data_IF_704066356815
#
_entry.id   IF_704066356815
#
_cell.length_a   1.000
_cell.length_b   1.000
_cell.length_c   1.000
_cell.angle_alpha   90.00
_cell.angle_beta   90.00
_cell.angle_gamma   90.00
#
_symmetry.space_group_name_H-M   'P 1'
#
loop_
_entity.id
_entity.type
_entity.pdbx_description
1 polymer ?
#
# COMPACT_ATOMS: atom_id res chain seq x y z
N UNK A 1 -6.10 -22.47 6.96
CA UNK A 1 -6.58 -22.83 5.81
C UNK A 1 -5.96 -22.81 4.58
N UNK A 2 -5.22 -23.62 4.21
CA UNK A 2 -4.28 -23.60 3.11
C UNK A 2 -4.90 -23.51 1.41
N UNK A 3 -4.47 -23.03 0.28
CA UNK A 3 -4.84 -23.10 -0.73
C UNK A 3 -3.91 -24.54 -1.15
N UNK A 4 -4.87 -25.36 -1.42
CA UNK A 4 -4.38 -27.12 -1.85
C UNK A 4 -4.39 -27.12 -3.29
N UNK A 5 -3.18 -27.14 -3.93
CA UNK A 5 -2.61 -26.95 -5.16
C UNK A 5 -2.81 -28.65 -6.28
N UNK A 6 -3.03 -28.75 -6.84
CA UNK A 6 -3.81 -30.14 -7.66
C UNK A 6 -2.44 -30.84 -8.01
N UNK A 7 -2.66 -31.89 -7.12
CA UNK A 7 -1.32 -33.31 -6.93
C UNK A 7 -0.63 -33.15 -8.70
N UNK A 8 -1.59 -33.38 -9.71
CA UNK A 8 -1.53 -34.17 -11.13
C UNK A 8 -0.73 -32.73 -11.89
N UNK A 9 -0.45 -31.60 -11.63
CA UNK A 9 -0.03 -30.66 -12.29
C UNK A 9 1.17 -29.76 -11.97
N UNK A 10 2.09 -29.35 -13.25
CA UNK A 10 3.21 -28.82 -13.44
C UNK A 10 3.20 -27.42 -12.76
N UNK A 11 4.05 -26.32 -11.65
CA UNK A 11 3.48 -25.51 -11.36
C UNK A 11 4.93 -25.12 -11.11
N UNK A 12 4.97 -23.08 -10.93
CA UNK A 12 5.30 -22.95 -10.75
C UNK A 12 5.29 -21.66 -9.50
N UNK A 13 5.72 -22.11 -8.50
CA UNK A 13 5.79 -21.56 -6.69
C UNK A 13 6.46 -20.05 -6.83
N UNK A 14 5.86 -18.59 -6.95
CA UNK A 14 6.70 -17.47 -6.95
C UNK A 14 7.03 -17.91 -5.15
N UNK A 15 8.38 -17.21 -4.83
CA UNK A 15 9.51 -17.20 -3.91
C UNK A 15 9.72 -15.72 -3.41
N UNK A 16 9.11 -15.04 -4.23
CA UNK A 16 8.98 -13.39 -3.92
C UNK A 16 8.51 -13.04 -2.69
N UNK A 17 9.25 -12.07 -1.93
CA UNK A 17 8.24 -11.91 -0.85
C UNK A 17 7.37 -10.55 -0.53
N UNK A 18 8.20 -9.82 -1.31
CA UNK A 18 7.26 -8.55 -1.76
C UNK A 18 6.00 -8.91 -2.44
N UNK A 19 5.01 -8.17 -1.77
CA UNK A 19 3.41 -8.30 -2.14
C UNK A 19 3.24 -6.93 -3.13
N UNK A 20 4.25 -6.39 -3.87
CA UNK A 20 3.76 -5.19 -4.70
C UNK A 20 4.36 -5.70 -6.00
N UNK A 21 4.76 -6.90 -6.15
CA UNK A 21 5.32 -7.56 -7.30
C UNK A 21 3.84 -8.26 -8.38
N UNK A 22 3.52 -8.07 -8.94
CA UNK A 22 2.14 -8.20 -9.75
C UNK A 22 2.16 -9.67 -10.27
N UNK A 23 2.54 -10.75 -9.69
CA UNK A 23 3.20 -11.73 -10.17
C UNK A 23 2.61 -12.52 -9.43
N UNK A 24 1.45 -14.02 -9.71
CA UNK A 24 1.17 -14.90 -9.14
C UNK A 24 1.69 -15.67 -8.00
N UNK A 25 1.20 -16.09 -6.82
CA UNK A 25 2.14 -17.42 -6.10
C UNK A 25 2.29 -18.11 -6.79
N UNK A 26 1.26 -18.93 -7.98
CA UNK A 26 1.48 -19.68 -8.33
C UNK A 26 0.65 -20.08 -9.72
N UNK A 27 1.99 -20.34 -10.77
CA UNK A 27 1.53 -20.24 -12.56
C UNK A 27 1.51 -21.81 -12.87
N UNK A 28 0.44 -22.55 -13.10
CA UNK A 28 0.33 -24.00 -13.54
C UNK A 28 0.82 -23.76 -15.31
N UNK A 29 1.97 -24.47 -15.63
CA UNK A 29 2.88 -24.59 -16.72
C UNK A 29 1.49 -25.54 -17.80
N UNK A 30 1.41 -24.98 -18.92
CA UNK A 30 1.32 -25.31 -20.16
C UNK A 30 1.77 -26.78 -20.57
N UNK A 31 1.80 -27.49 -22.01
CA UNK A 31 2.88 -27.80 -22.81
C UNK A 31 3.72 -27.42 -23.32
N UNK A 32 3.29 -25.71 -23.80
CA UNK A 32 4.57 -24.32 -24.29
C UNK A 32 4.06 -23.70 -23.42
N UNK A 33 4.88 -23.11 -22.70
CA UNK A 33 4.68 -21.80 -21.60
C UNK A 33 5.79 -20.45 -22.16
N UNK A 34 5.19 -19.43 -22.65
CA UNK A 34 5.75 -18.43 -22.60
C UNK A 34 6.44 -17.84 -21.83
N UNK A 35 7.25 -17.06 -21.17
CA UNK A 35 7.65 -16.28 -20.17
C UNK A 35 8.88 -15.01 -20.59
N UNK A 36 8.16 -13.64 -20.23
CA UNK A 36 9.10 -12.42 -20.64
C UNK A 36 8.29 -11.37 -20.48
N UNK A 37 8.23 -10.14 -20.48
CA UNK A 37 7.66 -8.82 -20.17
C UNK A 37 6.37 -8.40 -21.31
N UNK A 38 6.68 -9.06 -22.71
CA UNK A 38 5.68 -8.78 -23.78
C UNK A 38 4.59 -9.17 -23.39
N UNK A 39 3.03 -8.67 -24.02
CA UNK A 39 2.20 -8.72 -23.99
C UNK A 39 1.22 -10.48 -24.00
N UNK A 40 2.25 -10.69 -25.54
CA UNK A 40 1.89 -11.90 -25.84
C UNK A 40 2.48 -13.18 -24.94
N UNK A 41 2.87 -12.47 -23.65
CA UNK A 41 3.82 -14.17 -23.10
C UNK A 41 2.93 -14.56 -22.23
N UNK A 42 2.79 -15.99 -22.12
CA UNK A 42 1.59 -16.82 -20.79
C UNK A 42 1.63 -16.62 -19.27
N UNK A 43 3.12 -15.92 -18.99
CA UNK A 43 3.65 -15.54 -17.86
C UNK A 43 4.53 -14.07 -18.26
N UNK A 44 3.92 -13.20 -17.82
CA UNK A 44 4.25 -11.85 -18.19
C UNK A 44 4.94 -11.35 -16.71
N UNK A 45 6.63 -11.11 -16.60
CA UNK A 45 7.41 -11.04 -15.81
C UNK A 45 7.62 -9.17 -15.68
N UNK A 46 7.96 -8.53 -15.26
CA UNK A 46 7.86 -6.98 -14.93
C UNK A 46 9.10 -6.58 -14.27
N UNK A 47 10.16 -5.98 -14.34
CA UNK A 47 11.17 -6.08 -14.25
C UNK A 47 12.41 -5.85 -14.01
N UNK A 48 13.96 -5.55 -13.93
CA UNK A 48 14.66 -4.97 -14.76
C UNK A 48 15.64 -6.23 -14.63
N UNK A 49 15.94 -6.48 -16.17
CA UNK A 49 16.45 -7.81 -16.78
C UNK A 49 15.58 -8.60 -17.23
N UNK A 50 14.40 -8.53 -17.24
CA UNK A 50 13.39 -9.43 -18.32
C UNK A 50 13.34 -8.97 -19.02
N UNK A 51 13.28 -9.77 -20.19
CA UNK A 51 13.18 -9.01 -21.71
C UNK A 51 11.83 -9.89 -22.41
N UNK A 52 11.30 -9.09 -23.37
CA UNK A 52 10.09 -8.95 -24.06
C UNK A 52 9.76 -10.70 -24.29
N UNK A 53 10.78 -11.44 -24.70
CA UNK A 53 10.63 -12.66 -24.65
C UNK A 53 12.01 -13.39 -24.10
N UNK A 54 11.93 -14.01 -22.66
CA UNK A 54 12.93 -14.22 -22.22
C UNK A 54 13.35 -15.80 -22.00
N UNK A 55 12.23 -16.51 -21.78
CA UNK A 55 12.53 -18.14 -21.95
C UNK A 55 11.03 -18.51 -22.27
N UNK A 56 11.48 -20.30 -22.93
CA UNK A 56 10.17 -20.83 -22.81
C UNK A 56 10.21 -21.94 -21.58
N UNK A 57 9.12 -22.34 -21.44
CA UNK A 57 9.42 -23.96 -20.64
C UNK A 57 8.29 -25.05 -21.76
N UNK A 58 9.02 -25.31 -21.96
CA UNK A 58 7.89 -26.94 -22.62
C UNK A 58 7.58 -28.23 -21.92
N UNK A 59 6.77 -28.80 -21.86
CA UNK A 59 6.50 -29.85 -20.90
C UNK A 59 6.22 -31.39 -22.29
N UNK A 60 6.89 -31.82 -21.97
CA UNK A 60 6.89 -32.94 -23.30
C UNK A 60 6.21 -34.39 -23.03
N UNK A 61 5.81 -34.82 -23.88
CA UNK A 61 4.46 -36.11 -23.91
C UNK A 61 4.94 -37.14 -23.02
N UNK A 62 6.43 -37.12 -22.54
CA UNK A 62 6.83 -37.96 -21.90
C UNK A 62 6.77 -37.48 -20.81
N UNK A 63 6.53 -36.37 -20.03
CA UNK A 63 6.35 -35.57 -18.51
C UNK A 63 7.42 -34.83 -18.33
N UNK A 64 8.73 -34.77 -19.33
CA UNK A 64 9.58 -34.11 -18.85
C UNK A 64 9.63 -32.55 -19.24
N UNK A 65 10.05 -31.52 -18.54
CA UNK A 65 9.61 -30.20 -18.16
C UNK A 65 11.66 -29.89 -18.79
N UNK A 66 11.24 -28.79 -20.03
CA UNK A 66 12.58 -28.37 -20.59
C UNK A 66 12.01 -27.08 -20.43
N UNK A 67 13.46 -26.35 -19.93
CA UNK A 67 13.34 -24.85 -20.19
C UNK A 67 14.64 -24.52 -21.06
N UNK A 68 14.47 -23.84 -22.10
CA UNK A 68 15.10 -22.87 -23.63
C UNK A 68 14.92 -21.27 -23.15
N UNK A 69 16.12 -20.66 -23.13
CA UNK A 69 16.47 -19.46 -22.88
C UNK A 69 16.03 -18.80 -23.57
N UNK A 70 15.99 -17.55 -24.00
CA UNK A 70 16.26 -16.53 -25.18
C UNK A 70 17.83 -15.93 -25.00
N UNK A 71 18.19 -15.43 -26.22
CA UNK A 71 19.99 -14.91 -26.56
C UNK A 71 19.53 -13.78 -25.28
N UNK A 72 20.74 -13.79 -25.03
CA UNK A 72 21.14 -12.61 -23.93
C UNK A 72 20.49 -12.46 -22.55
N UNK A 73 19.72 -13.41 -22.43
CA UNK A 73 18.63 -13.08 -21.12
C UNK A 73 19.54 -14.05 -20.21
N UNK A 74 18.98 -13.05 -18.50
CA UNK A 74 20.06 -13.62 -17.21
C UNK A 74 18.57 -14.62 -17.01
N UNK A 75 19.04 -16.25 -17.36
CA UNK A 75 18.67 -16.82 -16.37
C UNK A 75 19.36 -17.74 -15.42
N UNK A 76 19.04 -18.06 -14.14
CA UNK A 76 20.09 -19.80 -13.86
C UNK A 76 18.68 -20.22 -13.08
N UNK A 77 19.14 -21.38 -13.04
CA UNK A 77 19.07 -22.96 -12.27
C UNK A 77 19.87 -23.22 -11.20
N UNK A 78 19.40 -23.02 -10.14
CA UNK A 78 19.83 -23.46 -8.62
C UNK A 78 21.18 -22.61 -8.66
N UNK A 79 21.27 -21.50 -9.19
CA UNK A 79 22.19 -20.87 -9.28
C UNK A 79 23.56 -20.89 -10.31
N UNK A 80 23.12 -21.82 -11.61
CA UNK A 80 23.97 -21.64 -12.49
C UNK A 80 23.62 -21.27 -13.24
N UNK A 81 24.09 -20.37 -14.62
CA UNK A 81 23.57 -19.61 -15.54
C UNK A 81 23.59 -21.05 -16.66
N UNK A 82 22.12 -20.66 -17.29
CA UNK A 82 21.79 -21.21 -18.26
C UNK A 82 21.79 -20.30 -19.14
N UNK A 83 22.61 -21.21 -20.35
CA UNK A 83 22.67 -20.42 -21.85
C UNK A 83 21.86 -21.25 -22.72
N UNK A 84 21.67 -22.40 -22.88
CA UNK A 84 21.24 -23.87 -24.17
C UNK A 84 20.26 -24.09 -22.98
N UNK A 85 19.63 -24.79 -23.71
CA UNK A 85 18.19 -25.59 -23.09
C UNK A 85 18.13 -26.81 -22.16
N UNK A 86 17.68 -26.82 -21.13
CA UNK A 86 18.21 -27.60 -19.72
C UNK A 86 16.96 -28.48 -19.46
N UNK A 87 17.38 -29.80 -19.14
CA UNK A 87 16.02 -30.52 -18.01
C UNK A 87 15.59 -29.63 -16.96
N UNK A 88 14.64 -29.45 -16.53
CA UNK A 88 14.21 -29.31 -15.00
C UNK A 88 13.58 -30.41 -14.34
N UNK A 89 13.65 -30.31 -12.95
CA UNK A 89 13.49 -31.04 -12.13
C UNK A 89 12.57 -30.31 -11.16
N UNK A 90 11.70 -31.82 -10.12
CA UNK A 90 11.24 -30.85 -8.85
C UNK A 90 11.75 -30.47 -7.91
N UNK A 91 11.32 -29.00 -7.00
CA UNK A 91 12.42 -29.00 -6.74
C UNK A 91 13.28 -27.47 -7.15
N UNK A 92 13.52 -27.42 -8.14
CA UNK A 92 14.59 -26.64 -9.02
C UNK A 92 14.22 -25.64 -8.80
N UNK A 93 14.80 -24.30 -8.54
CA UNK A 93 15.02 -23.13 -8.12
C UNK A 93 15.54 -22.22 -9.05
N UNK A 94 14.30 -21.37 -10.62
CA UNK A 94 14.83 -20.87 -11.25
C UNK A 94 14.87 -19.33 -10.63
N UNK A 95 15.91 -18.22 -11.29
CA UNK A 95 15.95 -17.35 -11.05
C UNK A 95 15.78 -16.37 -12.73
N UNK A 96 14.70 -15.37 -13.01
CA UNK A 96 14.56 -15.12 -14.13
C UNK A 96 15.16 -13.36 -14.06
N UNK A 97 15.72 -12.71 -14.91
CA UNK A 97 16.48 -11.43 -14.64
C UNK A 97 17.50 -11.20 -12.93
N UNK A 98 17.02 -9.89 -12.63
CA UNK A 98 17.64 -10.07 -11.64
C UNK A 98 16.45 -10.14 -9.68
N UNK A 99 15.45 -10.23 -10.06
CA UNK A 99 14.61 -10.49 -8.79
C UNK A 99 13.36 -11.06 -9.23
N UNK A 100 13.40 -12.39 -9.97
CA UNK A 100 12.35 -13.11 -9.94
C UNK A 100 12.68 -14.40 -9.56
N UNK A 101 11.91 -14.83 -8.50
CA UNK A 101 12.85 -16.48 -7.85
C UNK A 101 11.95 -17.52 -7.65
N UNK A 102 11.59 -18.91 -8.63
CA UNK A 102 10.41 -19.79 -8.59
C UNK A 102 10.94 -20.26 -8.01
N UNK A 103 10.34 -21.81 -7.50
CA UNK A 103 10.72 -22.88 -7.26
C UNK A 103 9.51 -24.06 -8.24
N UNK A 104 10.18 -24.65 -9.22
CA UNK A 104 9.36 -25.77 -9.91
C UNK A 104 8.72 -26.67 -9.31
N UNK A 105 7.36 -27.07 -8.94
CA UNK A 105 6.97 -28.29 -8.61
C UNK A 105 6.03 -28.89 -9.81
N UNK A 106 6.87 -30.34 -9.75
CA UNK A 106 6.43 -31.28 -11.11
C UNK A 106 5.33 -32.31 -10.30
N UNK A 107 4.49 -33.29 -10.71
CA UNK A 107 3.72 -33.99 -9.67
C UNK A 107 4.25 -35.35 -9.95
N UNK A 108 4.69 -35.89 -8.37
CA UNK A 108 5.61 -36.85 -8.08
C UNK A 108 4.98 -38.16 -9.39
N UNK A 109 5.92 -38.36 -10.30
CA UNK A 109 5.73 -39.65 -11.03
C UNK A 109 5.17 -40.85 -9.79
N UNK A 110 3.94 -41.29 -9.90
CA UNK A 110 3.86 -42.65 -9.21
C UNK A 110 4.29 -43.54 -9.84
N UNK A 111 5.24 -44.26 -9.44
CA UNK A 111 6.23 -45.68 -10.15
C UNK A 111 4.79 -46.85 -10.26
N UNK A 112 4.64 -46.67 -11.12
CA UNK A 112 3.43 -48.14 -12.09
C UNK A 112 4.44 -49.08 -10.97
N UNK A 113 4.00 -49.84 -9.71
CA UNK A 113 4.39 -50.31 -9.00
C UNK A 113 3.38 -51.87 -9.70
N UNK A 114 3.84 -52.11 -10.69
CA UNK A 114 4.17 -53.68 -11.09
C UNK A 114 4.83 -54.33 -10.01
N UNK A 115 3.94 -54.92 -9.30
CA UNK A 115 4.04 -56.25 -8.76
C UNK A 115 3.39 -56.62 -7.35
N UNK A 116 2.30 -57.53 -7.64
CA UNK A 116 1.80 -59.08 -6.73
C UNK A 116 2.65 -59.25 -5.46
N UNK A 117 1.62 -59.23 -4.53
CA UNK A 117 1.54 -59.82 -3.49
C UNK A 117 1.91 -59.93 -1.84
N UNK A 118 1.58 -60.43 -0.66
CA UNK A 118 1.31 -60.57 0.27
C UNK A 118 1.29 -59.79 1.64
N UNK A 119 -0.42 -60.19 2.09
CA UNK A 119 -0.78 -60.12 3.61
C UNK A 119 -0.14 -59.62 4.44
N UNK A 120 -1.07 -59.46 5.92
CA UNK A 120 -0.68 -59.06 7.01
C UNK A 120 -0.89 -57.76 7.64
N UNK A 121 -1.49 -57.40 9.00
CA UNK A 121 -3.18 -57.53 9.25
C UNK A 121 -3.28 -57.00 10.27
N UNK A 122 -4.64 -56.91 11.05
CA UNK A 122 -5.49 -55.20 11.91
C UNK A 122 -4.98 -54.47 12.04
N UNK A 123 -5.88 -53.59 12.78
CA UNK A 123 -7.29 -54.05 13.43
C UNK A 123 -7.33 -52.49 13.91
N UNK A 124 -8.60 -52.16 13.88
CA UNK A 124 -9.78 -51.18 14.63
C UNK A 124 -9.62 -49.80 14.66
N UNK A 125 -10.74 -49.04 14.22
CA UNK A 125 -12.33 -48.60 14.35
C UNK A 125 -12.33 -47.66 15.79
N UNK A 126 -12.57 -47.03 15.43
CA UNK A 126 -13.97 -46.59 16.01
C UNK A 126 -14.73 -44.71 15.89
N UNK A 127 -15.64 -45.15 14.77
CA UNK A 127 -16.44 -43.71 14.23
C UNK A 127 -17.64 -43.15 15.90
N UNK A 128 -17.88 -42.61 15.66
CA UNK A 128 -19.29 -41.86 16.46
C UNK A 128 -19.05 -40.54 17.29
N UNK A 129 -20.01 -39.22 17.28
CA UNK A 129 -20.71 -38.91 16.52
C UNK A 129 -22.03 -37.68 17.29
N UNK A 130 -21.83 -36.92 17.16
CA UNK A 130 -23.52 -35.76 17.42
C UNK A 130 -23.30 -35.44 19.46
N UNK A 131 -24.03 -34.12 19.10
CA UNK A 131 -24.53 -33.47 18.76
C UNK A 131 -24.35 -31.95 20.10
N UNK A 132 -25.19 -30.93 19.17
CA UNK A 132 -26.12 -30.12 19.59
C UNK A 132 -25.49 -29.20 21.11
N UNK A 133 -26.43 -28.07 21.33
CA UNK A 133 -27.22 -26.80 21.01
C UNK A 133 -26.38 -25.32 21.47
N UNK A 134 -26.27 -24.46 20.41
CA UNK A 134 -27.10 -22.81 20.70
C UNK A 134 -27.15 -22.50 21.81
N UNK A 135 -26.49 -20.95 22.53
CA UNK A 135 -27.55 -19.92 22.98
C UNK A 135 -27.30 -18.81 22.32
N UNK A 136 -28.28 -17.91 21.67
CA UNK A 136 -27.63 -16.75 21.66
C UNK A 136 -27.52 -15.57 22.35
N UNK A 137 -27.22 -14.79 21.68
CA UNK A 137 -26.58 -13.15 22.93
C UNK A 137 -26.74 -12.13 21.86
N UNK A 138 -27.50 -11.48 20.89
CA UNK A 138 -27.75 -10.15 19.99
C UNK A 138 -27.81 -9.50 21.26
N UNK A 139 -26.48 -7.79 21.00
CA UNK A 139 -27.33 -6.94 21.38
C UNK A 139 -26.05 -5.63 20.87
N UNK A 140 -26.37 -4.98 19.89
CA UNK A 140 -25.95 -3.44 19.16
C UNK A 140 -25.77 -2.78 21.17
N UNK A 141 -24.88 -2.13 20.66
CA UNK A 141 -25.02 -0.81 21.00
C UNK A 141 -23.85 -0.12 20.52
N UNK A 142 -23.46 0.95 19.53
CA UNK A 142 -22.31 1.87 19.08
C UNK A 142 -22.28 3.15 20.10
N UNK A 143 -21.85 4.16 19.95
CA UNK A 143 -21.26 5.34 20.45
C UNK A 143 -19.87 5.51 21.07
N UNK A 144 -19.35 6.01 20.59
CA UNK A 144 -19.11 7.52 20.48
C UNK A 144 -18.08 7.80 21.61
N UNK A 145 -16.70 8.21 21.15
CA UNK A 145 -15.64 8.58 22.03
C UNK A 145 -15.74 10.43 21.43
N UNK A 146 -16.97 11.03 21.64
CA UNK A 146 -17.00 12.79 21.24
C UNK A 146 -17.12 13.26 22.35
N UNK A 147 -15.95 14.15 22.63
CA UNK A 147 -16.03 14.99 23.19
C UNK A 147 -16.99 16.05 23.73
N UNK A 148 -18.05 15.55 24.98
CA UNK A 148 -19.04 16.39 24.84
C UNK A 148 -19.16 17.79 26.00
N UNK A 149 -18.63 18.60 25.62
CA UNK A 149 -18.52 20.15 25.93
C UNK A 149 -19.95 20.35 26.69
N UNK A 150 -19.79 20.07 28.43
CA UNK A 150 -20.82 19.99 29.00
C UNK A 150 -20.41 21.92 29.70
N UNK A 151 -21.95 22.48 29.75
CA UNK A 151 -22.03 24.23 29.85
C UNK A 151 -21.65 23.70 31.75
N UNK A 152 -22.16 22.19 31.90
CA UNK A 152 -21.64 22.58 33.74
C UNK A 152 -20.29 22.13 34.11
N UNK A 153 -19.92 22.14 33.35
CA UNK A 153 -17.88 22.29 33.36
C UNK A 153 -17.34 23.43 33.50
N UNK A 154 -17.91 24.03 32.27
CA UNK A 154 -17.44 25.19 32.21
C UNK A 154 -17.57 26.09 33.24
N UNK A 155 -19.29 26.02 33.78
CA UNK A 155 -19.67 26.94 34.87
C UNK A 155 -18.69 26.56 36.25
N UNK A 156 -18.30 24.80 36.46
CA UNK A 156 -17.52 24.48 37.46
C UNK A 156 -16.35 25.42 37.31
N UNK A 157 -15.58 25.08 36.04
CA UNK A 157 -14.24 25.63 35.79
C UNK A 157 -13.72 27.00 36.34
N UNK A 158 -15.45 28.52 36.20
CA UNK A 158 -14.97 29.56 36.29
C UNK A 158 -15.64 29.58 38.02
N UNK A 159 -16.31 28.62 38.48
CA UNK A 159 -16.54 29.34 39.95
C UNK A 159 -15.10 28.25 40.30
N UNK A 160 -14.52 27.24 40.33
CA UNK A 160 -13.54 26.78 40.40
C UNK A 160 -12.05 28.13 40.99
N UNK A 161 -12.04 28.95 39.70
CA UNK A 161 -11.27 29.77 39.24
C UNK A 161 -11.60 31.41 39.92
N UNK A 162 -13.01 31.74 40.41
CA UNK A 162 -13.37 32.66 41.02
C UNK A 162 -12.76 32.79 42.76
N UNK A 163 -12.52 31.81 43.11
CA UNK A 163 -12.78 31.02 44.72
C UNK A 163 -11.10 31.47 44.34
N UNK A 164 -10.84 32.72 44.87
CA UNK A 164 -8.75 33.34 44.98
C UNK A 164 -8.11 32.10 45.73
N UNK A 165 -6.94 32.15 45.64
CA UNK A 165 -5.83 31.94 46.21
C UNK A 165 -6.00 31.88 47.75
N UNK A 166 -5.57 31.02 48.54
CA UNK A 166 -5.03 30.37 49.83
C UNK A 166 -6.30 29.69 50.47
N UNK A 167 -5.84 28.45 50.06
CA UNK A 167 -6.73 27.56 51.71
C UNK A 167 -6.45 25.95 51.24
N UNK A 168 -6.24 25.48 52.59
CA UNK A 168 -5.83 24.09 52.40
C UNK A 168 -6.55 23.12 51.58
N UNK A 169 -7.73 23.67 51.18
CA UNK A 169 -8.34 22.83 50.11
C UNK A 169 -7.66 22.50 48.99
N UNK A 170 -7.14 23.13 48.73
CA UNK A 170 -6.17 23.14 47.06
C UNK A 170 -5.32 22.17 47.03
N UNK A 171 -4.54 21.97 47.99
CA UNK A 171 -3.45 21.13 48.63
C UNK A 171 -4.38 19.98 48.67
N UNK A 172 -6.14 19.49 49.53
CA UNK A 172 -6.15 18.29 49.41
C UNK A 172 -6.82 18.47 48.16
N UNK A 173 -7.38 18.98 47.32
CA UNK A 173 -7.66 18.77 46.20
C UNK A 173 -6.44 18.22 45.28
N UNK A 174 -5.75 18.89 45.24
CA UNK A 174 -4.23 18.37 44.32
C UNK A 174 -3.75 17.53 44.80
N UNK A 175 -3.81 16.76 46.07
CA UNK A 175 -3.35 15.65 46.47
C UNK A 175 -4.46 13.87 45.77
N UNK A 176 -5.58 14.58 46.04
CA UNK A 176 -6.41 13.93 45.79
C UNK A 176 -6.64 13.78 44.01
N UNK A 177 -6.38 14.60 43.13
CA UNK A 177 -6.07 14.44 41.88
C UNK A 177 -5.01 13.64 41.32
N UNK A 178 -4.22 13.72 42.53
CA UNK A 178 -2.86 12.84 42.27
C UNK A 178 -2.68 11.82 42.57
N UNK A 179 -3.65 11.30 43.72
CA UNK A 179 -3.71 9.92 44.24
C UNK A 179 -5.21 9.60 42.98
N UNK A 180 -5.77 10.01 42.59
CA UNK A 180 -6.63 9.77 41.32
C UNK A 180 -5.71 9.15 39.95
N UNK A 181 -4.71 9.86 39.99
CA UNK A 181 -3.73 9.47 38.42
C UNK A 181 -2.94 8.50 39.24
N UNK A 182 -2.46 8.55 40.22
CA UNK A 182 -1.92 7.07 40.70
C UNK A 182 -2.41 5.77 40.90
N UNK A 183 -3.65 5.95 41.04
CA UNK A 183 -4.94 5.07 40.89
C UNK A 183 -5.12 4.48 39.64
N UNK A 184 -5.64 5.31 38.72
CA UNK A 184 -5.23 5.54 37.19
C UNK A 184 -4.41 4.70 36.70
N UNK A 185 -2.95 4.86 36.98
CA UNK A 185 -1.98 4.80 36.69
C UNK A 185 -1.79 3.13 36.97
N UNK A 186 -1.85 2.82 37.93
CA UNK A 186 -1.87 1.34 38.94
C UNK A 186 -2.98 0.79 38.06
N UNK A 187 -4.14 0.87 37.77
CA UNK A 187 -5.12 0.47 37.32
C UNK A 187 -5.13 -0.44 35.66
N UNK A 188 -4.05 0.87 35.05
CA UNK A 188 -3.77 0.45 33.68
C UNK A 188 -2.65 -0.46 33.99
N UNK A 189 -1.48 -0.61 34.85
CA UNK A 189 -0.82 -1.60 35.09
C UNK A 189 -0.91 -2.58 35.41
N UNK A 190 -1.83 -2.96 36.15
CA UNK A 190 -2.57 -3.83 36.56
C UNK A 190 -3.60 -4.75 35.77
N UNK A 191 -4.09 -3.76 34.74
CA UNK A 191 -4.50 -4.27 33.34
C UNK A 191 -3.42 -4.86 32.49
N UNK A 192 -2.29 -3.65 32.34
CA UNK A 192 -1.39 -4.36 31.42
C UNK A 192 -0.88 -5.96 32.22
N UNK A 193 -0.65 -6.29 33.38
CA UNK A 193 -0.09 -7.07 33.76
C UNK A 193 -0.97 -8.49 33.71
N UNK A 194 -2.56 -7.98 33.68
CA UNK A 194 -3.20 -9.00 33.67
C UNK A 194 -3.37 -9.62 31.97
N UNK A 195 -3.41 -9.31 31.15
CA UNK A 195 -2.96 -8.89 29.68
C UNK A 195 -1.75 -9.73 29.40
N UNK A 196 -0.60 -9.36 30.50
CA UNK A 196 0.46 -9.86 29.62
C UNK A 196 0.91 -11.28 30.16
N UNK A 197 -0.21 -11.75 31.01
CA UNK A 197 -0.45 -13.14 31.64
C UNK A 197 -1.11 -13.59 31.26
N UNK A 198 -2.27 -13.06 30.65
CA UNK A 198 -3.37 -13.79 29.52
C UNK A 198 -2.34 -14.86 28.30
N UNK A 199 -1.46 -13.89 28.06
CA UNK A 199 -0.97 -13.92 26.49
C UNK A 199 -0.09 -14.79 27.09
N UNK A 200 0.61 -15.02 28.47
CA UNK A 200 1.84 -16.13 28.69
C UNK A 200 0.88 -17.19 28.82
N UNK A 201 -0.17 -17.15 29.18
CA UNK A 201 -1.30 -18.73 29.89
C UNK A 201 -0.94 -19.14 28.81
N UNK A 202 -1.95 -18.29 26.82
CA UNK A 202 -2.25 -19.08 26.02
C UNK A 202 -0.90 -19.19 25.10
N UNK A 203 0.57 -18.69 25.60
CA UNK A 203 1.64 -19.46 25.03
C UNK A 203 2.03 -20.39 25.34
N UNK A 204 1.69 -20.77 26.83
CA UNK A 204 2.05 -21.96 27.33
C UNK A 204 0.94 -22.83 26.80
N UNK A 205 -0.59 -22.45 26.30
CA UNK A 205 -1.75 -24.03 26.20
C UNK A 205 -1.30 -24.21 24.71
N UNK A 206 -0.65 -23.23 23.42
CA UNK A 206 -0.16 -23.37 22.63
C UNK A 206 1.47 -24.15 22.60
N UNK A 207 2.13 -24.32 23.38
CA UNK A 207 3.23 -25.06 23.68
C UNK A 207 2.57 -26.87 24.17
N UNK A 208 2.66 -27.74 22.86
CA UNK A 208 2.65 -28.88 23.31
C UNK A 208 3.63 -29.97 23.71
N UNK A 209 4.10 -30.53 25.01
CA UNK A 209 4.38 -31.43 25.35
C UNK A 209 5.62 -31.76 24.88
N UNK A 210 6.77 -31.47 25.04
CA UNK A 210 8.21 -32.02 25.08
C UNK A 210 8.24 -32.70 26.34
N UNK A 211 8.11 -34.23 26.32
CA UNK A 211 8.69 -35.56 26.84
C UNK A 211 8.91 -36.06 25.39
N UNK A 212 9.78 -36.92 25.38
CA UNK A 212 10.47 -37.79 24.57
C UNK A 212 10.25 -37.85 23.36
N UNK A 213 11.26 -36.64 22.60
CA UNK A 213 12.76 -37.50 21.23
C UNK A 213 13.68 -36.45 22.15
N UNK A 214 14.85 -37.03 22.49
CA UNK A 214 16.02 -36.77 22.76
C UNK A 214 16.55 -36.42 21.09
N UNK A 215 16.69 -35.48 20.22
CA UNK A 215 17.25 -34.78 19.00
C UNK A 215 16.47 -33.83 19.02
N UNK A 216 16.64 -32.61 18.98
CA UNK A 216 16.08 -31.49 18.21
C UNK A 216 16.35 -30.05 18.18
N UNK A 217 17.59 -29.82 17.18
CA UNK A 217 18.29 -28.56 16.81
C UNK A 217 17.02 -27.55 17.15
N UNK A 218 17.60 -26.45 17.73
CA UNK A 218 16.74 -25.54 17.68
C UNK A 218 15.69 -25.07 16.68
N UNK A 219 14.67 -24.70 16.38
CA UNK A 219 13.75 -23.01 16.42
C UNK A 219 13.50 -22.43 17.03
N UNK A 220 13.84 -21.27 17.64
CA UNK A 220 13.22 -20.58 18.63
C UNK A 220 13.23 -19.60 17.73
N UNK A 221 11.85 -18.86 17.65
CA UNK A 221 10.83 -18.01 17.31
C UNK A 221 10.79 -17.15 18.55
N UNK A 222 12.00 -16.83 19.52
CA UNK A 222 12.25 -15.71 20.41
C UNK A 222 13.54 -15.44 20.14
N UNK A 223 14.37 -15.30 18.99
CA UNK A 223 15.31 -14.47 19.23
C UNK A 223 15.41 -12.96 19.64
N UNK A 224 15.89 -12.62 20.09
CA UNK A 224 16.44 -10.90 20.29
C UNK A 224 16.29 -10.55 18.77
N UNK A 225 16.84 -11.06 17.61
CA UNK A 225 17.16 -10.33 16.45
C UNK A 225 15.74 -10.43 15.52
N UNK A 226 14.27 -11.02 15.81
CA UNK A 226 13.53 -11.12 15.23
C UNK A 226 12.31 -10.11 15.60
N UNK A 227 12.72 -9.32 17.16
CA UNK A 227 12.29 -8.07 17.40
C UNK A 227 12.97 -7.03 16.89
N UNK A 228 14.33 -7.27 16.77
CA UNK A 228 15.40 -6.24 16.12
C UNK A 228 14.75 -5.67 14.50
N UNK A 229 14.65 -6.78 13.92
CA UNK A 229 14.15 -7.25 12.42
C UNK A 229 12.76 -6.04 12.74
N UNK A 230 11.61 -6.26 13.64
CA UNK A 230 10.55 -5.63 13.44
C UNK A 230 10.70 -4.29 13.66
N UNK A 231 11.63 -3.58 14.55
CA UNK A 231 11.75 -2.35 14.75
C UNK A 231 13.19 -1.87 13.94
N UNK A 232 13.86 -2.24 13.08
CA UNK A 232 14.38 -1.75 12.14
C UNK A 232 13.80 -1.39 11.09
N UNK A 233 12.49 -2.72 10.90
CA UNK A 233 11.30 -1.95 9.91
C UNK A 233 10.78 -1.04 10.17
N UNK A 234 9.86 -0.95 11.25
CA UNK A 234 9.20 0.09 11.71
C UNK A 234 10.34 1.24 11.45
N UNK A 235 11.46 1.73 11.80
CA UNK A 235 12.58 2.69 11.58
C UNK A 235 12.68 3.20 10.59
N UNK A 236 12.82 2.34 9.40
CA UNK A 236 12.60 2.41 8.16
C UNK A 236 11.88 3.22 7.66
N UNK A 237 10.22 2.33 7.54
CA UNK A 237 9.18 3.03 7.29
C UNK A 237 8.72 4.55 7.76
N UNK A 238 9.38 5.04 9.51
CA UNK A 238 9.51 6.34 9.94
C UNK A 238 10.20 7.15 9.16
N UNK A 239 11.73 6.71 8.84
CA UNK A 239 12.97 7.41 7.85
C UNK A 239 12.26 7.68 6.50
N UNK A 240 11.55 6.71 5.60
CA UNK A 240 10.67 6.75 4.57
C UNK A 240 9.86 8.09 4.73
N UNK A 241 8.77 7.64 5.41
CA UNK A 241 8.32 8.90 5.81
C UNK A 241 8.55 10.51 6.04
N UNK A 242 9.68 10.18 7.02
CA UNK A 242 9.72 11.68 7.74
C UNK A 242 10.57 12.31 6.17
N UNK A 243 11.23 11.24 5.43
CA UNK A 243 12.28 12.22 4.29
C UNK A 243 10.84 12.46 3.06
N UNK A 244 10.02 11.90 2.90
CA UNK A 244 8.36 12.48 2.24
C UNK A 244 8.11 13.51 2.72
N UNK A 245 7.78 13.62 4.26
CA UNK A 245 7.30 14.54 4.51
C UNK A 245 8.27 15.77 4.31
N UNK A 246 9.52 15.67 4.62
CA UNK A 246 10.14 16.95 4.34
C UNK A 246 9.96 17.73 3.07
N UNK A 247 10.74 16.78 1.97
CA UNK A 247 9.86 17.09 0.43
C UNK A 247 9.09 17.77 0.34
N UNK A 248 8.01 17.18 0.78
CA UNK A 248 5.94 17.96 0.65
C UNK A 248 6.66 19.05 1.60
N UNK A 249 7.27 19.64 2.51
CA UNK A 249 7.31 20.74 3.02
C UNK A 249 7.88 21.55 1.98
N UNK A 250 9.18 20.99 1.31
CA UNK A 250 9.89 21.82 0.27
C UNK A 250 9.13 22.66 -0.75
N UNK A 251 8.64 21.34 -0.73
CA UNK A 251 7.74 21.89 -2.46
C UNK A 251 6.51 22.91 -1.92
N UNK A 252 5.83 23.06 -0.63
CA UNK A 252 4.86 23.58 -0.33
C UNK A 252 5.42 24.93 -0.48
N UNK A 253 6.82 25.00 0.43
CA UNK A 253 7.48 26.27 0.39
C UNK A 253 7.75 26.93 -0.98
N UNK A 254 8.15 26.28 -1.97
CA UNK A 254 7.90 26.42 -2.86
C UNK A 254 6.93 26.70 -3.81
N UNK A 255 5.85 26.20 -3.59
CA UNK A 255 4.51 26.41 -4.25
C UNK A 255 3.85 27.70 -3.88
N UNK A 256 4.40 28.35 -2.35
CA UNK A 256 3.52 29.45 -1.81
C UNK A 256 4.73 30.52 -2.22
N UNK A 257 5.93 30.51 -2.48
CA UNK A 257 6.37 31.40 -2.97
C UNK A 257 5.80 31.95 -4.70
N UNK A 258 5.79 31.25 -5.44
CA UNK A 258 5.40 31.11 -6.80
C UNK A 258 3.89 31.67 -6.66
N UNK A 259 3.01 30.98 -5.79
CA UNK A 259 2.02 31.72 -5.22
C UNK A 259 1.66 32.93 -5.56
N UNK A 260 2.72 33.80 -4.44
CA UNK A 260 2.61 34.92 -4.18
C UNK A 260 3.15 36.10 -5.00
N UNK A 261 4.08 35.63 -5.82
CA UNK A 261 4.38 36.31 -7.07
C UNK A 261 3.86 36.08 -8.27
N UNK A 262 3.00 35.15 -8.72
CA UNK A 262 2.03 34.83 -9.46
C UNK A 262 0.43 35.97 -9.44
N UNK A 263 0.50 35.88 -8.02
CA UNK A 263 -0.38 36.70 -7.31
C UNK A 263 -0.76 38.38 -7.16
N UNK A 264 0.72 38.64 -7.36
CA UNK A 264 1.68 39.88 -7.46
C UNK A 264 1.35 40.50 -8.93
N UNK A 265 1.64 39.17 -9.82
CA UNK A 265 1.44 40.11 -11.38
C UNK A 265 0.21 40.38 -11.54
N UNK A 266 -0.65 39.37 -11.25
CA UNK A 266 -2.22 39.18 -11.50
C UNK A 266 -2.91 41.00 -11.25
N UNK A 267 -2.46 40.60 -9.78
CA UNK A 267 -2.97 42.55 -8.81
C UNK A 267 -2.25 42.85 -9.60
N UNK A 268 -1.03 43.56 -9.91
CA UNK A 268 -0.40 44.64 -11.02
C UNK A 268 -1.29 44.73 -12.68
N UNK A 269 -1.81 43.61 -12.84
CA UNK A 269 -2.25 43.69 -14.27
C UNK A 269 -4.05 43.69 -14.26
N UNK A 270 -4.68 44.06 -13.45
CA UNK A 270 -5.87 43.71 -12.68
C UNK A 270 -6.40 42.26 -13.49
N UNK A 271 -6.00 41.29 -13.28
CA UNK A 271 -6.60 40.18 -14.05
C UNK A 271 -7.65 39.35 -13.17
N UNK A 272 -7.81 39.78 -11.75
CA UNK A 272 -9.01 39.33 -10.98
C UNK A 272 -8.81 38.19 -10.85
N UNK A 273 -7.59 37.16 -10.95
CA UNK A 273 -7.56 36.30 -10.73
C UNK A 273 -6.38 35.78 -8.96
N UNK A 274 -7.24 34.30 -8.41
CA UNK A 274 -6.97 34.27 -7.46
C UNK A 274 -6.10 33.05 -7.15
N UNK A 275 -4.93 33.06 -6.50
CA UNK A 275 -4.32 31.30 -6.49
C UNK A 275 -4.02 31.45 -4.99
N UNK A 276 -4.17 29.75 -4.65
CA UNK A 276 -3.77 29.35 -3.32
C UNK A 276 -3.48 28.22 -3.47
N UNK A 277 -2.68 27.31 -2.36
CA UNK A 277 -1.89 26.47 -2.19
C UNK A 277 -2.74 25.95 -1.40
N UNK A 278 -2.94 24.22 -2.26
CA UNK A 278 -3.81 23.07 -1.77
C UNK A 278 -2.98 21.71 -1.87
N UNK A 279 -3.61 20.98 -0.74
CA UNK A 279 -2.75 19.40 -1.35
C UNK A 279 -3.81 18.41 -2.50
N UNK A 280 -3.38 18.02 -3.07
CA UNK A 280 -4.50 17.07 -3.40
C UNK A 280 -3.72 15.64 -3.27
N UNK A 281 -4.28 14.22 -3.56
CA UNK A 281 -4.16 12.79 -4.09
C UNK A 281 -3.69 13.42 -5.69
N UNK A 282 -2.62 12.81 -5.55
CA UNK A 282 -2.32 12.59 -6.97
C UNK A 282 -3.14 11.22 -7.73
N UNK A 283 -3.35 11.28 -9.02
CA UNK A 283 -4.24 10.98 -9.47
C UNK A 283 -3.50 8.87 -9.58
N UNK A 284 -2.39 8.96 -10.01
CA UNK A 284 -1.32 7.39 -9.92
C UNK A 284 -1.55 7.29 -8.45
N UNK A 285 -1.44 7.69 -7.41
CA UNK A 285 -1.70 7.41 -6.25
C UNK A 285 -3.01 6.70 -5.87
N UNK A 286 -4.14 6.78 -6.38
CA UNK A 286 -5.74 6.25 -6.44
C UNK A 286 -5.61 5.23 -6.96
N UNK A 287 -4.67 4.27 -7.12
CA UNK A 287 -4.26 3.16 -7.99
C UNK A 287 -4.79 1.59 -6.49
N UNK A 288 -5.24 1.31 -6.95
CA UNK A 288 -5.44 0.06 -6.02
C UNK A 288 -4.22 -0.56 -5.55
N UNK A 289 -3.03 -0.75 -6.79
CA UNK A 289 -1.43 -1.36 -6.56
C UNK A 289 -0.57 -0.43 -6.25
N UNK A 290 -0.63 0.37 -5.38
CA UNK A 290 0.12 1.55 -4.97
C UNK A 290 1.31 0.65 -3.87
N UNK A 291 2.49 1.45 -4.05
CA UNK A 291 3.58 0.92 -3.23
C UNK A 291 3.13 1.43 -1.98
N UNK A 292 3.03 0.65 -0.83
CA UNK A 292 2.70 1.33 0.55
C UNK A 292 4.13 1.43 0.71
N UNK A 293 4.17 2.86 0.79
CA UNK A 293 5.39 3.54 1.63
C UNK A 293 5.66 5.40 1.13
N UNK A 294 4.99 5.19 -0.03
CA UNK A 294 5.20 6.94 -0.80
C UNK A 294 3.91 7.69 -0.28
N UNK A 295 4.19 9.01 0.29
CA UNK A 295 3.28 10.32 0.55
C UNK A 295 2.61 10.41 -0.31
N UNK A 296 1.08 10.29 0.13
CA UNK A 296 -0.38 10.60 -0.97
C UNK A 296 -0.55 11.61 -1.15
N UNK A 297 0.12 13.09 -0.76
CA UNK A 297 -0.46 14.17 -1.30
C UNK A 297 1.10 14.78 -1.85
N UNK A 298 0.57 16.21 -2.66
CA UNK A 298 1.36 16.56 -3.84
C UNK A 298 0.98 18.13 -3.51
N UNK A 299 1.32 19.22 -3.65
CA UNK A 299 0.90 20.31 -3.52
C UNK A 299 0.80 20.66 -4.84
N UNK A 300 -0.94 21.35 -5.22
CA UNK A 300 -1.35 22.00 -6.17
C UNK A 300 -1.65 23.14 -5.75
N UNK A 301 -1.89 24.29 -6.99
CA UNK A 301 -2.57 25.87 -6.56
C UNK A 301 -4.18 25.60 -7.26
N UNK A 302 -4.80 25.85 -6.09
CA UNK A 302 -6.11 26.50 -6.58
C UNK A 302 -6.09 27.67 -7.65
N UNK A 303 -6.71 28.02 -8.62
CA UNK A 303 -6.81 29.14 -9.37
C UNK A 303 -8.32 29.50 -9.69
N UNK A 304 -8.62 30.31 -9.10
CA UNK A 304 -10.08 31.34 -9.06
C UNK A 304 -10.00 32.76 -9.90
N UNK A 305 -11.07 32.69 -10.88
CA UNK A 305 -10.79 34.26 -11.64
C UNK A 305 -12.27 34.41 -10.61
N UNK A 306 -12.73 36.15 -10.95
CA UNK A 306 -14.03 36.54 -10.34
C UNK A 306 -15.15 36.25 -11.57
N UNK A 307 -15.87 35.52 -11.05
CA UNK A 307 -17.37 35.65 -12.48
C UNK A 307 -16.91 33.74 -13.63
N UNK A 308 -15.70 33.41 -13.30
CA UNK A 308 -15.03 31.98 -14.07
C UNK A 308 -14.92 30.72 -12.79
N UNK A 309 -15.06 29.60 -13.51
CA UNK A 309 -15.08 28.48 -12.18
C UNK A 309 -13.42 28.02 -11.62
N UNK A 310 -13.64 27.25 -10.55
CA UNK A 310 -12.55 26.74 -9.92
C UNK A 310 -11.61 26.20 -11.03
N UNK A 311 -10.31 25.98 -10.64
CA UNK A 311 -8.76 25.54 -11.66
C UNK A 311 -8.45 24.29 -10.65
N UNK A 312 -7.40 23.80 -11.00
CA UNK A 312 -6.83 23.20 -10.04
C UNK A 312 -5.16 23.00 -10.89
N UNK A 313 -4.49 23.71 -10.70
CA UNK A 313 -3.02 23.12 -11.53
C UNK A 313 -1.92 23.02 -10.88
N UNK A 314 -0.90 21.80 -11.53
CA UNK A 314 -0.05 21.24 -11.15
C UNK A 314 1.03 22.59 -10.51
N UNK A 315 1.88 22.32 -9.88
CA UNK A 315 3.01 23.04 -9.41
C UNK A 315 4.21 23.45 -10.74
N UNK A 316 4.07 22.17 -11.65
CA UNK A 316 5.01 22.36 -12.80
C UNK A 316 4.16 23.30 -13.72
N UNK A 317 3.04 23.32 -13.71
CA UNK A 317 2.25 24.46 -14.76
C UNK A 317 2.06 26.00 -14.36
N UNK A 318 1.78 25.84 -13.05
CA UNK A 318 2.08 27.50 -12.64
C UNK A 318 3.34 28.17 -12.58
N UNK A 319 4.37 26.71 -12.27
CA UNK A 319 5.86 27.27 -12.72
C UNK A 319 6.13 27.66 -14.33
N UNK A 320 5.69 26.97 -15.24
CA UNK A 320 5.66 27.74 -16.48
C UNK A 320 5.12 28.71 -17.25
N UNK A 321 3.52 29.33 -16.13
CA UNK A 321 3.01 29.62 -16.61
C UNK A 321 3.54 31.70 -16.23
N UNK A 322 4.26 31.01 -14.92
CA UNK A 322 4.70 32.07 -14.50
C UNK A 322 6.17 32.73 -15.23
N UNK A 323 6.59 32.00 -15.95
CA UNK A 323 7.56 32.31 -17.25
C UNK A 323 6.89 33.35 -17.90
N UNK A 324 5.36 33.22 -18.26
CA UNK A 324 4.52 34.11 -19.60
C UNK A 324 4.07 35.13 -18.66
N UNK A 325 3.41 35.19 -17.36
CA UNK A 325 3.52 36.34 -16.49
C UNK A 325 4.14 37.03 -16.12
N UNK A 326 5.54 36.79 -16.18
CA UNK A 326 6.97 37.53 -15.67
C UNK A 326 6.95 38.45 -17.54
N UNK A 327 7.24 37.47 -18.52
CA UNK A 327 7.27 38.43 -19.43
C UNK A 327 6.40 39.39 -20.06
N UNK A 328 5.07 39.14 -19.88
CA UNK A 328 3.56 39.92 -19.94
C UNK A 328 3.81 40.96 -18.84
N UNK A 329 4.22 41.29 -17.83
CA UNK A 329 4.54 42.30 -16.30
C UNK A 329 5.59 43.19 -17.30
N UNK A 330 7.43 42.66 -17.80
CA UNK A 330 7.71 43.32 -18.11
C UNK A 330 7.32 44.13 -19.61
N UNK A 331 6.64 43.49 -20.25
CA UNK A 331 6.25 44.15 -21.58
C UNK A 331 5.14 45.32 -21.48
N UNK A 332 4.54 44.88 -20.12
CA UNK A 332 3.68 46.33 -19.53
C UNK A 332 3.77 47.05 -18.72
N UNK A 333 5.45 47.16 -18.02
CA UNK A 333 6.24 47.94 -17.58
C UNK A 333 7.06 48.72 -18.68
N UNK A 334 7.48 48.11 -19.95
CA UNK A 334 8.22 49.00 -20.86
C UNK A 334 7.83 49.76 -21.38
N UNK A 335 6.40 49.73 -21.77
CA UNK A 335 4.73 50.52 -22.37
C UNK A 335 4.53 51.60 -21.34
N UNK A 336 5.31 52.48 -21.73
CA UNK A 336 4.87 54.43 -21.38
C UNK A 336 3.98 54.67 -21.98
N UNK A 337 3.85 54.81 -23.23
CA UNK A 337 2.74 55.15 -24.29
C UNK A 337 1.88 54.07 -24.61
N UNK A 338 0.14 55.09 -24.29
CA UNK A 338 -0.65 54.52 -24.80
C UNK A 338 -1.18 53.76 -26.44
N UNK A 339 -0.53 53.18 -26.72
CA UNK A 339 -0.66 52.36 -28.28
C UNK A 339 -1.36 51.80 -28.61
N UNK A 340 -2.70 51.48 -29.34
CA UNK A 340 -3.69 50.53 -29.11
C UNK A 340 -3.17 49.16 -29.75
N UNK A 341 -2.16 49.32 -30.64
CA UNK A 341 -1.78 48.40 -31.12
C UNK A 341 -1.10 47.42 -29.93
N UNK A 342 -0.59 47.68 -29.15
CA UNK A 342 -0.47 46.78 -27.89
C UNK A 342 -1.72 46.10 -27.34
N UNK A 343 -2.58 46.49 -27.18
CA UNK A 343 -3.99 46.03 -26.71
C UNK A 343 -4.46 44.63 -27.57
N UNK A 344 -3.94 44.70 -28.81
CA UNK A 344 -3.80 43.47 -29.83
C UNK A 344 -3.04 42.28 -29.76
N UNK A 345 -2.01 42.53 -29.26
CA UNK A 345 -0.88 41.79 -28.62
C UNK A 345 -0.76 41.04 -27.61
N UNK A 346 -2.27 41.45 -26.86
CA UNK A 346 -1.97 41.01 -25.54
C UNK A 346 -3.23 39.48 -26.10
N UNK A 347 -3.87 39.61 -27.07
CA UNK A 347 -4.11 38.22 -27.80
C UNK A 347 -3.70 36.68 -27.50
N UNK A 348 -2.48 36.74 -27.30
CA UNK A 348 -1.47 35.89 -26.75
C UNK A 348 -2.22 34.81 -25.81
N UNK A 349 -2.60 33.65 -25.61
CA UNK A 349 -3.46 32.80 -24.66
C UNK A 349 -3.07 33.60 -23.08
N UNK A 350 -4.10 33.75 -22.69
CA UNK A 350 -3.67 34.39 -21.06
C UNK A 350 -3.03 33.54 -19.92
N UNK A 351 -2.15 33.85 -19.74
CA UNK A 351 -1.61 32.54 -18.70
C UNK A 351 -2.16 32.70 -17.28
N UNK A 352 -2.73 33.17 -17.24
CA UNK A 352 -3.67 33.81 -15.63
C UNK A 352 -4.99 32.78 -15.66
N UNK A 353 -5.72 32.26 -16.56
CA UNK A 353 -6.40 31.19 -16.52
C UNK A 353 -6.69 30.51 -17.97
N UNK A 354 -6.92 29.43 -17.48
CA UNK A 354 -7.16 28.77 -19.01
C UNK A 354 -8.83 28.90 -19.28
N UNK A 355 -9.07 29.51 -20.49
CA UNK A 355 -10.30 29.14 -20.93
C UNK A 355 -10.80 27.95 -21.81
N UNK A 356 -10.14 27.75 -22.02
CA UNK A 356 -10.80 25.72 -22.73
C UNK A 356 -10.90 25.16 -21.23
N UNK A 357 -12.26 24.71 -21.12
CA UNK A 357 -12.72 23.62 -20.01
C UNK A 357 -11.55 21.88 -20.44
N UNK A 358 -10.62 22.05 -19.61
CA UNK A 358 -9.80 20.65 -19.52
C UNK A 358 -10.89 20.19 -18.43
N UNK A 359 -11.10 18.78 -19.07
CA UNK A 359 -11.87 17.82 -18.44
C UNK A 359 -11.18 17.76 -16.92
N UNK A 360 -11.64 18.23 -16.01
CA UNK A 360 -11.17 18.00 -14.46
C UNK A 360 -11.49 16.63 -13.94
N UNK A 361 -10.86 15.70 -13.68
CA UNK A 361 -10.40 14.72 -12.60
C UNK A 361 -11.22 14.80 -11.48
N UNK A 362 -12.22 14.08 -11.59
CA UNK A 362 -13.28 13.89 -9.99
C UNK A 362 -12.84 13.35 -9.43
N UNK A 363 -12.49 12.11 -9.81
CA UNK A 363 -12.18 10.87 -9.05
C UNK A 363 -11.61 10.04 -9.85
N UNK A 364 -10.80 8.29 -8.61
CA UNK A 364 -10.73 7.40 -9.34
C UNK A 364 -11.67 6.46 -9.03
N UNK A 365 -12.31 5.60 -9.74
CA UNK A 365 -13.07 4.30 -9.58
C UNK A 365 -12.25 3.08 -9.60
N UNK A 366 -12.05 1.91 -8.83
CA UNK A 366 -11.45 0.79 -9.28
C UNK A 366 -12.54 0.17 -9.56
N UNK A 367 -12.39 -0.60 -11.04
CA UNK A 367 -12.90 -1.60 -11.27
C UNK A 367 -12.70 -3.09 -11.20
N UNK A 368 -13.74 -4.22 -10.48
CA UNK A 368 -13.22 -5.91 -10.58
C UNK A 368 -13.63 -6.60 -11.70
N UNK A 369 -12.41 -6.57 -12.75
CA UNK A 369 -12.73 -6.76 -14.16
C UNK A 369 -12.97 -8.94 -13.90
N UNK A 370 -12.80 -9.20 -12.69
CA UNK A 370 -12.23 -10.90 -12.76
C UNK A 370 -14.00 -11.24 -13.15
N UNK A 371 -15.00 -10.55 -12.79
CA UNK A 371 -15.95 -10.89 -13.17
C UNK A 371 -16.31 -11.52 -14.73
N UNK A 372 -15.61 -10.91 -15.52
CA UNK A 372 -15.93 -10.69 -17.03
C UNK A 372 -15.26 -12.13 -17.52
N UNK A 373 -14.06 -12.74 -16.66
CA UNK A 373 -13.08 -14.02 -16.78
C UNK A 373 -14.60 -14.97 -16.86
N UNK A 374 -15.41 -15.09 -15.47
CA UNK A 374 -16.31 -16.07 -15.79
C UNK A 374 -17.64 -16.05 -16.49
N UNK A 375 -17.79 -14.64 -17.09
CA UNK A 375 -18.83 -14.49 -17.82
C UNK A 375 -20.68 -13.98 -16.90
N UNK A 376 -20.29 -13.96 -15.52
CA UNK A 376 -21.12 -13.39 -14.03
C UNK A 376 -21.54 -12.14 -14.60
N UNK A 377 -22.32 -11.92 -14.69
CA UNK A 377 -23.09 -10.45 -14.47
C UNK A 377 -22.94 -9.81 -12.70
N UNK A 378 -22.06 -9.07 -12.88
CA UNK A 378 -21.86 -8.64 -11.36
C UNK A 378 -21.99 -6.90 -11.42
N UNK A 379 -23.51 -6.97 -10.53
CA UNK A 379 -24.10 -5.20 -10.65
C UNK A 379 -23.40 -4.91 -8.67
N UNK A 380 -22.42 -4.44 -9.08
CA UNK A 380 -21.64 -3.78 -7.96
C UNK A 380 -21.68 -2.02 -7.80
N UNK A 381 -21.55 -1.18 -7.02
CA UNK A 381 -21.86 0.32 -6.32
C UNK A 381 -20.10 0.30 -5.92
N UNK A 382 -19.59 1.44 -7.21
CA UNK A 382 -17.97 1.61 -7.33
C UNK A 382 -18.19 2.94 -6.38
N UNK A 383 -16.69 2.90 -5.62
CA UNK A 383 -17.05 4.19 -4.67
C UNK A 383 -16.11 5.07 -5.84
N UNK A 384 -16.41 6.61 -5.91
CA UNK A 384 -15.26 7.11 -6.75
C UNK A 384 -14.64 8.23 -5.79
N UNK A 385 -13.29 7.50 -5.68
CA UNK A 385 -12.37 8.07 -4.92
C UNK A 385 -12.04 10.23 -5.22
N UNK A 386 -12.45 10.58 -4.71
CA UNK A 386 -11.51 11.59 -5.24
C UNK A 386 -10.06 12.48 -4.72
N UNK A 387 -9.43 13.34 -5.15
CA UNK A 387 -8.10 14.03 -4.76
C UNK A 387 -8.41 14.49 -3.60
N UNK A 388 -9.37 14.31 -2.46
CA UNK A 388 -9.24 14.37 -0.81
C UNK A 388 -9.54 13.19 -0.01
N UNK A 389 -9.53 12.11 -0.71
CA UNK A 389 -9.51 10.82 -0.30
C UNK A 389 -11.38 10.84 -0.21
#
# INVERSE_FOLDING_TARGET
SGIKVGDDKCFLVNLNADPALNELLVYYLKEHTLIGSANSQDIQLCGMGILPEHCIIDITAEGQVMLTPQKNTRTFVNGSSVSSPIQLHHGDRILWGNNHFFRLNLPKKKKKADREDEEHDTSMKNDTSSEQLDIDGDSSSEVSSEINFNYEYAQMEVTMKALGNNDPMQSILNSLEQQHEEEKRSALERQRLMYEHELEQLRRRLSPEKQNCRSGDRFSFHSPSAQQRLRQWAEEREATLNNSLMRLREQIVKANLLVREASYIAEELDKRTEYKVTLQIPASSLDANRKRGSLLSEPAIQVRRKGKGKQIWSLEKLDNRLLDMRDLYQEWKECEEDTPVIRSYFKRADPFYDEQENHSLIGVANVFLESLFYDVKLQYAVPIVNQKG
#
